data_IF_759509827802
#
_entry.id   IF_759509827802
#
_cell.length_a   1.000
_cell.length_b   1.000
_cell.length_c   1.000
_cell.angle_alpha   90.00
_cell.angle_beta   90.00
_cell.angle_gamma   90.00
#
_symmetry.space_group_name_H-M   'P 1'
#
loop_
_entity.id
_entity.type
_entity.pdbx_description
1 polymer ?
#
# COMPACT_ATOMS: atom_id res chain seq x y z
N UNK A 1 13.02 -9.12 3.53
CA UNK A 1 13.51 -9.53 2.73
C UNK A 1 13.52 -10.16 0.81
N UNK A 2 11.98 -10.50 0.62
CA UNK A 2 11.74 -10.55 -0.62
C UNK A 2 11.45 -9.75 -1.56
N UNK A 3 11.12 -8.14 -1.15
CA UNK A 3 11.26 -7.33 -2.21
C UNK A 3 12.71 -6.74 -3.21
N UNK A 4 13.84 -7.87 -2.86
CA UNK A 4 15.30 -7.55 -3.34
C UNK A 4 14.74 -8.85 -5.31
N UNK A 5 13.87 -9.28 -4.85
CA UNK A 5 13.25 -10.27 -6.44
C UNK A 5 12.27 -9.43 -6.75
N UNK A 6 11.80 -8.65 -6.67
CA UNK A 6 10.54 -8.13 -7.45
C UNK A 6 11.05 -6.84 -7.74
N UNK A 7 11.56 -5.89 -6.85
CA UNK A 7 11.40 -4.20 -6.91
C UNK A 7 12.45 -4.24 -7.95
N UNK A 8 13.41 -4.72 -8.78
CA UNK A 8 14.34 -4.43 -9.62
C UNK A 8 13.47 -3.98 -10.53
N UNK A 9 12.41 -4.69 -11.34
CA UNK A 9 11.80 -3.94 -12.49
C UNK A 9 10.68 -3.26 -12.31
N UNK A 10 10.66 -2.59 -11.26
CA UNK A 10 9.95 -1.22 -10.19
C UNK A 10 10.67 -0.36 -10.96
N UNK A 11 11.98 -0.35 -9.96
CA UNK A 11 12.89 0.34 -10.17
C UNK A 11 13.42 1.31 -11.38
N UNK A 12 13.57 0.13 -12.35
CA UNK A 12 14.13 -0.12 -13.60
C UNK A 12 13.17 1.13 -14.51
N UNK A 13 11.88 0.42 -14.44
CA UNK A 13 10.66 0.71 -15.12
C UNK A 13 10.73 2.60 -14.73
N UNK A 14 11.09 2.73 -13.71
CA UNK A 14 11.00 4.27 -12.99
C UNK A 14 11.92 5.57 -13.85
N UNK A 15 13.24 4.43 -13.94
CA UNK A 15 14.26 4.88 -14.25
C UNK A 15 14.82 5.00 -15.71
N UNK A 16 14.75 3.92 -16.40
CA UNK A 16 15.31 3.61 -17.39
C UNK A 16 16.64 3.80 -17.82
N UNK A 17 17.42 3.64 -17.03
CA UNK A 17 19.30 3.49 -16.77
C UNK A 17 19.29 2.90 -15.94
N UNK A 18 20.41 2.21 -16.03
CA UNK A 18 21.12 1.18 -14.98
C UNK A 18 21.54 1.91 -13.90
N UNK A 19 22.19 3.27 -14.47
CA UNK A 19 23.32 3.63 -13.79
C UNK A 19 22.44 4.72 -12.33
N UNK A 20 21.38 5.36 -13.13
CA UNK A 20 20.57 6.09 -12.11
C UNK A 20 19.66 4.86 -11.23
N UNK A 21 18.98 3.61 -11.78
CA UNK A 21 18.61 2.82 -10.49
C UNK A 21 19.45 2.36 -9.52
N UNK A 22 20.68 2.34 -9.84
CA UNK A 22 21.54 1.97 -8.71
C UNK A 22 21.92 3.24 -7.71
N UNK A 23 21.89 4.28 -8.43
CA UNK A 23 21.69 5.44 -7.25
C UNK A 23 20.84 5.51 -6.55
N UNK A 24 19.36 5.00 -6.83
CA UNK A 24 18.28 5.63 -6.58
C UNK A 24 18.44 3.94 -5.40
N UNK A 25 18.52 3.25 -5.66
CA UNK A 25 18.94 1.95 -4.59
C UNK A 25 19.59 2.53 -3.32
N UNK A 26 21.17 3.22 -3.60
CA UNK A 26 21.76 3.60 -2.56
C UNK A 26 21.29 4.36 -2.16
N UNK A 27 20.64 5.53 -2.38
CA UNK A 27 19.68 6.36 -1.67
C UNK A 27 18.96 6.03 -1.02
N UNK A 28 17.73 5.14 -1.26
CA UNK A 28 17.06 4.23 -0.68
C UNK A 28 17.52 3.83 0.42
N UNK A 29 18.82 3.26 0.76
CA UNK A 29 19.26 2.42 1.70
C UNK A 29 19.82 3.57 2.58
N UNK A 30 20.27 4.51 2.02
CA UNK A 30 21.12 5.67 3.39
C UNK A 30 19.74 6.12 3.95
N UNK A 31 18.30 6.56 3.17
CA UNK A 31 17.21 7.03 3.91
C UNK A 31 16.91 6.28 5.02
N UNK A 32 16.54 4.32 4.23
CA UNK A 32 16.41 3.74 5.35
C UNK A 32 17.06 3.68 6.50
N UNK A 33 18.53 4.07 6.73
CA UNK A 33 19.26 3.60 7.57
C UNK A 33 19.25 5.00 8.87
N UNK A 34 18.94 6.47 7.76
CA UNK A 34 19.09 7.49 8.30
C UNK A 34 17.43 7.63 9.45
N UNK A 35 16.24 7.22 8.71
CA UNK A 35 15.29 6.78 9.48
C UNK A 35 15.81 6.04 10.84
N UNK A 36 16.17 5.21 10.73
CA UNK A 36 16.24 3.90 11.80
C UNK A 36 17.38 4.48 12.44
N UNK A 37 17.75 4.69 12.61
CA UNK A 37 19.04 6.28 13.31
C UNK A 37 18.47 7.09 13.67
N UNK A 38 17.65 7.98 13.09
CA UNK A 38 16.22 8.95 13.52
C UNK A 38 15.52 8.38 14.92
N UNK A 39 14.92 7.06 14.39
CA UNK A 39 13.96 6.73 15.10
C UNK A 39 14.83 6.45 16.49
N UNK A 40 16.41 6.05 16.49
CA UNK A 40 16.78 5.18 17.85
C UNK A 40 17.32 6.30 18.38
N UNK A 41 17.54 7.91 18.07
CA UNK A 41 17.54 8.55 18.64
C UNK A 41 16.59 9.47 18.84
N UNK A 42 15.33 9.17 18.77
CA UNK A 42 14.28 9.87 19.13
C UNK A 42 13.70 8.94 20.59
N UNK A 43 14.36 10.17 21.74
CA UNK A 43 14.39 9.89 22.80
C UNK A 43 13.19 9.17 23.19
N UNK A 44 12.10 9.05 23.42
CA UNK A 44 10.76 8.66 23.55
C UNK A 44 10.23 7.39 22.70
N UNK A 45 10.19 6.49 23.22
CA UNK A 45 8.90 5.15 22.58
C UNK A 45 8.09 5.78 22.49
N UNK A 46 6.89 6.47 23.55
CA UNK A 46 5.93 6.85 23.47
C UNK A 46 5.57 7.86 22.27
N UNK A 47 6.42 8.69 22.02
CA UNK A 47 6.09 9.63 20.39
C UNK A 47 6.24 8.94 19.50
N UNK A 48 6.84 8.03 19.46
CA UNK A 48 6.89 7.29 18.02
C UNK A 48 5.43 6.28 17.72
N UNK A 49 4.96 5.25 18.85
CA UNK A 49 4.18 5.32 19.03
C UNK A 49 2.98 6.16 18.74
N UNK A 50 2.51 7.38 18.86
CA UNK A 50 2.11 8.11 18.73
C UNK A 50 1.82 8.36 17.32
N UNK A 51 3.25 8.60 16.65
CA UNK A 51 3.12 9.49 15.37
C UNK A 51 2.78 7.62 14.42
N UNK A 52 3.02 6.53 14.68
CA UNK A 52 2.62 5.10 14.29
C UNK A 52 0.98 5.24 14.09
N UNK A 53 0.22 6.12 15.13
CA UNK A 53 -0.95 5.70 15.25
C UNK A 53 -1.99 6.90 14.37
N UNK A 54 -0.83 7.93 14.69
CA UNK A 54 -1.43 9.12 13.87
C UNK A 54 -1.24 8.83 12.11
N UNK A 55 0.25 8.63 12.09
CA UNK A 55 0.24 8.04 10.39
C UNK A 55 -1.11 6.60 10.01
N UNK A 56 -1.49 5.64 10.95
CA UNK A 56 -2.16 4.69 10.62
C UNK A 56 -3.60 5.31 10.31
N UNK A 57 -3.66 6.45 11.07
CA UNK A 57 -5.05 7.40 10.73
C UNK A 57 -5.16 7.96 9.70
N UNK A 58 -3.98 8.82 8.89
CA UNK A 58 -3.62 9.34 7.33
C UNK A 58 -3.93 8.10 6.61
N UNK A 59 -3.43 6.57 6.72
CA UNK A 59 -3.38 5.89 5.59
C UNK A 59 -5.03 5.43 5.17
N UNK A 60 -5.94 4.78 6.93
CA UNK A 60 -6.83 4.57 6.55
C UNK A 60 -8.25 6.02 5.80
N UNK A 61 -7.75 7.20 6.29
CA UNK A 61 -8.51 8.44 5.66
C UNK A 61 -8.11 8.41 4.06
N UNK A 62 -6.93 8.25 3.97
CA UNK A 62 -7.38 8.22 2.15
C UNK A 62 -7.38 6.94 1.46
N UNK A 63 -7.48 5.55 1.97
CA UNK A 63 -8.01 5.02 1.48
C UNK A 63 -10.04 4.88 1.82
N UNK A 64 -10.21 5.55 2.20
CA UNK A 64 -11.59 6.09 2.14
C UNK A 64 -11.70 7.32 1.38
N UNK A 65 -10.96 8.13 1.06
CA UNK A 65 -11.47 9.25 0.14
C UNK A 65 -11.07 8.87 -1.46
N UNK A 66 -9.97 7.49 -1.00
CA UNK A 66 -10.14 7.07 -2.77
C UNK A 66 -11.16 6.14 -3.22
N UNK A 67 -12.10 5.58 -2.11
CA UNK A 67 -13.58 4.67 -2.37
C UNK A 67 -14.84 5.76 -2.92
N UNK A 68 -14.24 6.79 -1.44
CA UNK A 68 -15.66 7.72 -1.78
C UNK A 68 -15.34 8.86 -2.74
N UNK A 69 -14.48 9.33 -3.66
CA UNK A 69 -14.04 10.18 -4.56
C UNK A 69 -14.17 9.62 -5.82
N UNK A 70 -14.06 8.02 -6.12
CA UNK A 70 -14.44 6.90 -7.51
C UNK A 70 -15.78 6.89 -7.69
N UNK A 71 -16.38 6.81 -6.33
CA UNK A 71 -17.87 6.50 -6.74
C UNK A 71 -18.49 7.63 -6.61
N UNK A 72 -18.08 9.18 -5.97
CA UNK A 72 -18.66 10.36 -6.48
C UNK A 72 -18.50 11.00 -8.21
N UNK A 73 -17.17 10.55 -8.16
CA UNK A 73 -16.72 10.85 -9.85
C UNK A 73 -17.63 10.14 -10.65
N UNK A 74 -17.42 8.92 -10.86
CA UNK A 74 -18.27 7.82 -11.28
C UNK A 74 -19.83 7.76 -11.17
N UNK A 75 -20.53 8.60 -10.14
CA UNK A 75 -21.85 8.96 -10.32
C UNK A 75 -21.99 10.14 -11.12
N UNK A 76 -21.01 11.08 -11.16
CA UNK A 76 -21.08 12.63 -11.76
C UNK A 76 -20.89 12.28 -13.54
N UNK A 77 -19.65 11.79 -13.56
CA UNK A 77 -19.59 11.68 -14.86
C UNK A 77 -19.86 10.49 -15.55
N UNK A 78 -20.42 9.43 -15.08
CA UNK A 78 -20.84 7.72 -15.68
C UNK A 78 -19.78 7.17 -15.05
N UNK A 79 -19.86 5.85 -15.41
CA UNK A 79 -19.03 4.67 -15.17
C UNK A 79 -18.00 4.56 -16.70
N UNK A 80 -16.74 4.97 -16.61
CA UNK A 80 -16.15 4.81 -17.67
C UNK A 80 -15.28 3.59 -17.82
N UNK A 81 -15.10 2.79 -16.30
CA UNK A 81 -14.52 1.66 -15.65
C UNK A 81 -14.69 0.74 -16.14
N UNK A 82 -14.19 -0.87 -16.59
CA UNK A 82 -14.46 -1.80 -16.87
C UNK A 82 -15.26 -2.78 -16.31
N UNK A 83 -16.26 -2.31 -15.09
CA UNK A 83 -16.58 -3.56 -14.34
C UNK A 83 -18.02 -3.92 -15.10
N UNK A 84 -18.66 -3.27 -16.07
CA UNK A 84 -19.15 -4.12 -17.41
C UNK A 84 -19.04 -5.14 -17.93
N UNK A 85 -17.77 -5.51 -18.38
CA UNK A 85 -16.82 -5.90 -19.31
C UNK A 85 -16.48 -6.42 -18.16
N UNK A 86 -16.38 -7.44 -16.64
CA UNK A 86 -15.48 -7.61 -15.51
C UNK A 86 -14.82 -9.03 -16.16
N UNK A 87 -15.44 -9.77 -17.19
CA UNK A 87 -14.77 -11.07 -17.01
C UNK A 87 -14.12 -11.17 -18.72
N UNK A 88 -13.48 -10.32 -19.34
CA UNK A 88 -13.88 -10.46 -20.38
C UNK A 88 -12.05 -10.54 -20.75
N UNK A 89 -11.82 -11.30 -21.65
CA UNK A 89 -10.16 -11.41 -21.76
C UNK A 89 -9.56 -11.87 -20.30
N UNK A 90 -10.39 -12.73 -19.78
CA UNK A 90 -9.75 -13.83 -18.39
C UNK A 90 -8.46 -14.82 -18.97
N UNK A 91 -7.73 -14.74 -18.40
CA UNK A 91 -6.87 -15.86 -18.52
C UNK A 91 -6.92 -17.05 -18.03
N UNK A 92 -6.97 -18.23 -18.39
CA UNK A 92 -6.97 -19.65 -18.02
C UNK A 92 -5.79 -20.58 -18.05
N UNK A 93 -4.77 -19.61 -18.07
CA UNK A 93 -3.18 -20.29 -17.90
C UNK A 93 -3.01 -19.98 -16.30
N UNK A 94 -3.02 -21.27 -15.74
CA UNK A 94 -2.63 -21.77 -14.16
C UNK A 94 -1.14 -20.76 -13.72
N UNK A 95 -0.29 -20.50 -14.69
CA UNK A 95 0.66 -19.46 -14.37
C UNK A 95 0.50 -18.17 -13.92
N UNK A 96 -0.18 -17.34 -14.73
CA UNK A 96 -0.81 -16.15 -14.55
C UNK A 96 -1.64 -15.84 -13.57
N UNK A 97 -2.28 -16.94 -13.40
CA UNK A 97 -3.38 -17.00 -11.83
C UNK A 97 -2.41 -17.11 -10.94
N UNK A 98 -1.66 -17.68 -10.79
CA UNK A 98 -0.04 -17.85 -9.54
C UNK A 98 0.30 -16.72 -9.51
N UNK A 99 0.63 -15.98 -10.71
CA UNK A 99 1.50 -14.94 -10.63
C UNK A 99 0.36 -13.60 -10.22
N UNK A 100 -0.78 -13.36 -10.02
CA UNK A 100 -1.69 -12.62 -9.91
C UNK A 100 -1.98 -13.25 -8.60
N UNK A 101 -2.45 -14.04 -8.22
CA UNK A 101 -2.36 -14.63 -6.39
C UNK A 101 -1.28 -14.26 -5.50
N UNK A 102 0.31 -14.36 -6.28
CA UNK A 102 1.68 -13.98 -5.36
C UNK A 102 1.36 -12.73 -4.88
N UNK A 103 1.07 -11.72 -6.39
CA UNK A 103 0.71 -10.26 -5.93
C UNK A 103 -0.44 -9.82 -5.01
N UNK A 104 -1.12 -10.23 -5.03
CA UNK A 104 -2.28 -10.29 -4.15
C UNK A 104 -2.19 -10.76 -3.05
N UNK A 105 -1.60 -12.24 -2.24
CA UNK A 105 -0.93 -12.07 -0.92
C UNK A 105 -0.19 -11.51 -0.52
N UNK A 106 0.99 -10.45 -1.69
CA UNK A 106 2.25 -9.64 -0.82
C UNK A 106 1.10 -8.60 -0.47
N UNK A 107 -0.10 -7.82 -0.69
CA UNK A 107 -0.47 -6.88 -0.24
C UNK A 107 -1.16 -6.92 0.96
N UNK A 108 -0.93 -7.85 1.48
CA UNK A 108 -2.01 -8.15 2.62
C UNK A 108 -0.66 -8.73 3.79
N UNK A 109 0.57 -8.91 3.40
CA UNK A 109 1.68 -8.88 4.05
C UNK A 109 1.75 -8.05 5.53
N UNK A 110 1.71 -9.28 6.61
CA UNK A 110 2.20 -8.05 7.89
C UNK A 110 1.37 -8.44 9.09
N UNK A 111 0.29 -9.39 8.67
CA UNK A 111 -0.54 -9.71 9.81
C UNK A 111 0.23 -10.86 11.03
N UNK A 112 1.54 -11.21 10.33
CA UNK A 112 2.22 -12.47 11.21
C UNK A 112 2.74 -11.81 12.41
N UNK A 113 3.51 -10.33 12.53
CA UNK A 113 4.25 -9.10 12.93
C UNK A 113 3.26 -9.19 14.75
N UNK A 114 2.07 -9.22 14.24
CA UNK A 114 0.68 -9.64 15.57
C UNK A 114 1.27 -10.81 16.45
N UNK A 115 1.92 -11.92 16.24
CA UNK A 115 2.68 -12.64 16.81
C UNK A 115 3.63 -12.57 17.97
N UNK A 116 4.92 -11.46 17.62
CA UNK A 116 5.44 -11.12 18.29
C UNK A 116 5.13 -10.30 19.62
N UNK A 117 3.58 -9.77 19.66
CA UNK A 117 3.45 -9.35 20.49
C UNK A 117 2.53 -9.72 21.60
N UNK A 118 2.68 -11.04 20.72
CA UNK A 118 1.45 -12.32 22.05
C UNK A 118 1.73 -12.00 23.17
N UNK A 119 3.40 -12.36 24.09
CA UNK A 119 3.29 -11.99 25.36
C UNK A 119 2.51 -11.04 26.28
N UNK A 120 2.82 -9.61 25.72
CA UNK A 120 2.11 -8.88 26.26
C UNK A 120 0.24 -7.57 25.93
N UNK A 121 -0.07 -9.23 24.89
CA UNK A 121 -1.44 -9.43 25.17
C UNK A 121 -2.01 -9.84 25.84
N UNK A 122 -3.43 -8.76 26.67
CA UNK A 122 -4.24 -9.68 27.30
C UNK A 122 -4.97 -10.52 27.35
N UNK A 123 -4.84 -11.79 27.84
CA UNK A 123 -5.56 -13.16 27.06
C UNK A 123 -5.67 -13.23 25.54
N UNK A 124 -4.32 -14.00 25.40
CA UNK A 124 -3.73 -13.99 24.07
C UNK A 124 -4.58 -15.22 23.29
N UNK A 125 -4.67 -15.91 24.07
CA UNK A 125 -5.72 -17.61 23.52
C UNK A 125 -7.17 -17.05 22.52
N UNK A 126 -7.60 -15.53 23.10
CA UNK A 126 -9.24 -15.53 22.68
C UNK A 126 -8.51 -13.46 21.79
N UNK A 127 -7.77 -12.92 22.52
CA UNK A 127 -7.93 -11.59 21.85
C UNK A 127 -7.08 -11.69 20.09
N UNK A 128 -6.00 -12.46 20.13
CA UNK A 128 -4.88 -12.55 19.40
C UNK A 128 -5.86 -13.70 17.98
N UNK A 129 -6.54 -14.51 17.80
CA UNK A 129 -7.52 -14.83 17.12
C UNK A 129 -8.34 -13.92 16.41
N UNK A 130 -9.02 -13.27 17.55
CA UNK A 130 -10.23 -12.18 16.83
C UNK A 130 -9.46 -10.59 16.10
N UNK A 131 -7.94 -10.20 16.89
CA UNK A 131 -8.04 -9.61 16.34
C UNK A 131 -7.18 -9.53 15.11
N UNK A 132 -6.97 -10.42 14.74
CA UNK A 132 -6.00 -10.74 13.49
C UNK A 132 -7.59 -11.51 12.31
N UNK A 133 -8.45 -12.18 12.99
CA UNK A 133 -9.75 -12.13 11.89
C UNK A 133 -10.04 -10.81 11.64
N UNK A 134 -10.02 -9.57 12.74
CA UNK A 134 -11.09 -8.45 12.17
C UNK A 134 -10.55 -7.61 11.62
N UNK A 135 -9.02 -7.44 11.96
CA UNK A 135 -8.03 -6.93 11.15
C UNK A 135 -7.88 -7.59 9.32
N UNK A 136 -7.76 -8.76 9.44
CA UNK A 136 -7.72 -8.72 8.00
C UNK A 136 -9.00 -9.29 7.41
N UNK A 137 -10.75 -9.10 7.77
CA UNK A 137 -11.65 -9.18 7.33
C UNK A 137 -11.60 -7.48 6.76
N UNK A 138 -11.27 -6.52 7.58
CA UNK A 138 -11.36 -5.04 7.39
C UNK A 138 -10.53 -4.15 6.03
N UNK A 139 -9.39 -5.11 6.50
CA UNK A 139 -8.38 -4.66 5.02
C UNK A 139 -8.96 -5.26 3.99
N UNK A 140 -9.16 -6.48 3.95
CA UNK A 140 -10.13 -7.31 2.77
C UNK A 140 -11.24 -5.91 2.05
N UNK A 141 -12.15 -5.68 3.06
CA UNK A 141 -13.73 -4.63 2.33
C UNK A 141 -12.35 -3.69 1.67
N UNK A 142 -11.70 -2.70 2.86
CA UNK A 142 -11.19 -2.22 2.30
C UNK A 142 -10.54 -1.59 0.65
N UNK A 143 -9.81 -3.41 0.64
CA UNK A 143 -8.62 -3.33 -0.75
C UNK A 143 -9.62 -3.78 -1.69
N UNK A 144 -10.66 -4.17 -1.52
CA UNK A 144 -11.48 -4.36 -2.53
C UNK A 144 -12.20 -3.05 -2.65
N UNK A 145 -12.56 -2.59 -2.03
CA UNK A 145 -13.37 -1.19 -2.65
C UNK A 145 -12.40 -0.10 -3.28
N UNK A 146 -11.57 -0.43 -2.50
CA UNK A 146 -10.23 0.64 -3.36
C UNK A 146 -10.15 0.30 -4.89
N UNK A 147 -10.06 -1.11 -5.02
CA UNK A 147 -9.77 -1.46 -6.34
C UNK A 147 -10.93 -1.54 -7.42
N UNK A 148 -12.38 -1.52 -6.93
CA UNK A 148 -13.18 -1.59 -7.31
C UNK A 148 -13.47 0.42 -7.67
N UNK A 149 -12.96 1.12 -6.62
CA UNK A 149 -13.04 3.07 -7.18
C UNK A 149 -12.08 2.95 -8.13
N UNK A 150 -10.67 2.41 -8.23
CA UNK A 150 -9.91 2.57 -9.43
C UNK A 150 -10.31 1.78 -10.77
N UNK A 151 -10.94 0.75 -10.55
CA UNK A 151 -11.83 0.22 -11.96
C UNK A 151 -12.87 0.60 -12.06
N UNK A 152 -13.66 1.92 -11.56
CA UNK A 152 -14.72 2.52 -12.00
C UNK A 152 -14.69 3.85 -12.43
N UNK A 153 -13.13 4.61 -12.57
CA UNK A 153 -12.79 5.39 -12.40
C UNK A 153 -11.33 5.20 -13.98
N UNK A 154 -10.75 4.79 -13.86
CA UNK A 154 -9.44 4.09 -14.93
C UNK A 154 -10.17 3.14 -16.09
N UNK A 155 -9.65 3.34 -17.11
CA UNK A 155 -9.52 2.69 -18.36
C UNK A 155 -8.69 1.41 -18.33
N UNK A 156 -8.95 0.34 -18.68
CA UNK A 156 -7.90 -0.81 -18.82
C UNK A 156 -6.86 -0.19 -19.54
N UNK A 157 -6.52 0.50 -20.35
CA UNK A 157 -5.42 0.81 -20.97
C UNK A 157 -4.64 1.65 -19.90
N UNK A 158 -5.06 2.62 -19.37
CA UNK A 158 -4.64 3.56 -18.35
C UNK A 158 -4.11 3.01 -17.15
N UNK A 159 -4.99 2.09 -16.77
CA UNK A 159 -4.46 1.37 -15.61
C UNK A 159 -3.52 0.33 -15.66
N UNK A 160 -3.24 -0.61 -16.93
CA UNK A 160 -2.13 -1.22 -17.21
C UNK A 160 -0.55 -0.40 -17.70
N UNK A 161 -0.92 1.05 -17.93
CA UNK A 161 -0.07 2.12 -18.46
C UNK A 161 0.44 3.07 -17.14
N UNK A 162 0.20 3.10 -16.01
CA UNK A 162 0.06 3.75 -15.02
C UNK A 162 0.98 2.98 -14.63
N UNK A 163 1.99 3.83 -13.95
CA UNK A 163 3.57 3.74 -13.22
C UNK A 163 3.04 3.39 -11.80
N UNK A 164 1.84 4.68 -11.16
CA UNK A 164 1.41 4.58 -9.48
C UNK A 164 -0.05 5.13 -10.14
N UNK A 165 -1.10 3.76 -9.90
CA UNK A 165 -2.28 4.08 -9.93
C UNK A 165 -2.98 5.20 -9.44
N UNK A 166 -3.03 4.75 -7.96
CA UNK A 166 -3.50 5.85 -6.78
C UNK A 166 -2.93 7.76 -7.70
N UNK A 167 -2.14 7.79 -8.31
CA UNK A 167 -1.42 9.48 -8.72
C UNK A 167 -2.45 9.43 -9.95
N UNK A 168 -2.67 8.42 -10.74
CA UNK A 168 -3.64 8.70 -12.29
C UNK A 168 -4.70 9.23 -11.99
N UNK A 169 -5.39 7.87 -10.93
CA UNK A 169 -6.78 8.30 -10.39
C UNK A 169 -7.07 9.81 -9.95
N UNK A 170 -5.64 9.76 -9.03
CA UNK A 170 -5.95 11.43 -8.51
C UNK A 170 -6.21 12.35 -9.17
N UNK A 171 -5.35 12.41 -10.42
CA UNK A 171 -5.56 13.41 -11.76
C UNK A 171 -6.27 13.29 -12.18
N UNK A 172 -7.46 12.31 -12.63
CA UNK A 172 -9.13 12.03 -13.21
C UNK A 172 -9.74 12.79 -12.23
N UNK A 173 -9.62 12.48 -10.65
CA UNK A 173 -10.48 12.68 -10.00
C UNK A 173 -10.50 14.08 -9.50
N UNK A 174 -9.49 14.46 -9.03
CA UNK A 174 -9.10 15.61 -8.56
C UNK A 174 -8.90 17.03 -9.84
N UNK A 175 -8.15 16.84 -10.60
CA UNK A 175 -7.23 16.89 -11.25
C UNK A 175 -5.39 17.17 -11.45
N UNK A 176 -5.03 17.68 -12.73
CA UNK A 176 -4.05 17.52 -13.13
C UNK A 176 -2.78 17.51 -12.00
N UNK A 177 -2.94 18.63 -11.59
CA UNK A 177 -2.29 19.58 -10.27
C UNK A 177 -2.05 19.34 -8.93
N UNK A 178 -2.94 18.09 -8.56
CA UNK A 178 -3.17 17.42 -6.73
C UNK A 178 -1.91 16.48 -6.59
N UNK A 179 -1.16 16.81 -5.84
CA UNK A 179 0.08 16.13 -4.66
C UNK A 179 -0.51 15.43 -3.57
N UNK A 180 -1.97 15.56 -3.27
CA UNK A 180 -2.23 14.83 -2.24
C UNK A 180 -2.13 12.92 -2.22
N UNK A 181 -2.55 12.25 -3.24
CA UNK A 181 -2.80 11.24 -2.92
C UNK A 181 -0.86 10.54 -2.77
N UNK A 182 0.23 10.99 -3.56
CA UNK A 182 1.77 10.94 -3.61
C UNK A 182 2.10 11.56 -2.06
N UNK A 183 1.93 12.68 -1.42
CA UNK A 183 2.21 12.94 -0.08
C UNK A 183 1.66 11.90 1.03
N UNK A 184 0.59 11.02 0.50
CA UNK A 184 -0.08 10.40 1.52
C UNK A 184 0.41 8.81 1.89
N UNK A 185 0.87 8.87 0.19
CA UNK A 185 1.79 7.37 0.10
C UNK A 185 3.32 7.58 0.15
N UNK A 186 3.93 8.86 0.12
CA UNK A 186 5.23 8.67 1.25
C UNK A 186 5.25 8.91 2.24
N UNK A 187 4.11 8.93 3.41
CA UNK A 187 4.10 9.29 4.30
C UNK A 187 3.54 8.02 5.24
N UNK A 188 2.63 6.82 4.10
CA UNK A 188 2.82 5.75 4.34
C UNK A 188 3.98 4.95 4.34
N UNK A 189 4.63 5.08 3.38
CA UNK A 189 5.61 4.44 3.07
C UNK A 189 6.89 4.67 4.28
N UNK A 190 7.01 5.78 5.05
CA UNK A 190 7.78 6.37 6.18
C UNK A 190 6.98 5.38 7.27
N UNK A 191 6.22 5.92 7.37
CA UNK A 191 5.49 4.57 8.76
C UNK A 191 5.48 3.55 8.72
N UNK A 192 5.19 2.76 7.38
CA UNK A 192 5.34 1.46 7.29
C UNK A 192 7.40 0.97 7.66
N UNK A 193 8.08 1.80 7.71
CA UNK A 193 9.43 1.72 7.53
C UNK A 193 9.59 1.86 9.39
N UNK A 194 9.18 2.48 10.21
CA UNK A 194 8.67 3.03 11.05
C UNK A 194 8.46 1.68 11.83
N UNK A 195 7.81 1.34 11.50
CA UNK A 195 7.15 0.35 11.90
C UNK A 195 7.56 -1.06 12.21
N UNK A 196 8.74 -0.90 10.78
CA UNK A 196 8.98 -2.12 10.47
C UNK A 196 10.09 -2.39 11.61
N UNK A 197 11.35 -1.20 11.59
CA UNK A 197 12.18 -0.88 12.55
C UNK A 197 11.96 -1.43 14.45
N UNK A 198 10.60 -1.01 14.48
CA UNK A 198 10.15 -1.20 15.54
C UNK A 198 9.74 -2.97 16.09
N UNK A 199 9.20 -3.57 15.31
CA UNK A 199 9.31 -5.00 15.22
C UNK A 199 10.29 -5.90 14.80
N UNK A 200 11.56 -5.47 13.97
CA UNK A 200 12.53 -5.74 13.86
C UNK A 200 14.15 -5.65 15.35
N UNK A 201 13.62 -4.89 16.57
CA UNK A 201 13.79 -4.80 17.49
C UNK A 201 13.93 -5.25 18.98
N UNK A 202 12.59 -6.08 18.38
CA UNK A 202 12.31 -6.81 20.06
C UNK A 202 12.45 -8.64 19.47
#
# INVERSE_FOLDING_TARGET
GSGIFISPKGVYAGTGSVGFCLIIWTVCGFIAIAVTLTMLNVASVHAVAKSQIFLMVIKIGALIFIVLGGFIHSAIQGFVGNLGEGFEGTTTEISGVAAAMYSGIWAYNGWMNLNYSMEEVYKPRRTLPLAISISVVMVLILYVLVNVSYFAVLSRDEFLSSWAVGVTWEEKVIGANSFLITLVVALSVFGSGQGAAFSSAR
#
